data_IF_635354111460
#
_entry.id   IF_635354111460
#
_cell.length_a   1.000
_cell.length_b   1.000
_cell.length_c   1.000
_cell.angle_alpha   90.00
_cell.angle_beta   90.00
_cell.angle_gamma   90.00
#
_symmetry.space_group_name_H-M   'P 1'
#
loop_
_entity.id
_entity.type
_entity.pdbx_description
1 polymer ?
#
# COMPACT_ATOMS: atom_id res chain seq x y z
N UNK A 1 -2.15 -7.77 19.82
CA UNK A 1 -2.55 -8.10 18.55
C UNK A 1 -1.66 -9.21 18.31
N UNK A 2 -0.68 -9.31 18.45
CA UNK A 2 0.15 -10.94 17.60
C UNK A 2 -0.84 -12.39 18.56
N UNK A 3 -1.41 -11.82 19.68
CA UNK A 3 -2.58 -13.07 20.32
C UNK A 3 -3.23 -13.74 19.14
N UNK A 4 -3.68 -12.66 18.18
CA UNK A 4 -4.97 -13.38 17.41
C UNK A 4 -4.45 -14.25 16.42
N UNK A 5 -3.40 -14.32 15.89
CA UNK A 5 -2.25 -15.05 15.06
C UNK A 5 -2.65 -16.39 16.01
N UNK A 6 -2.92 -16.98 17.13
CA UNK A 6 -3.23 -17.96 17.95
C UNK A 6 -4.71 -18.40 18.30
N UNK A 7 -5.34 -17.45 17.43
CA UNK A 7 -6.80 -17.88 17.11
C UNK A 7 -7.43 -19.20 15.94
N UNK A 8 -8.89 -19.28 16.15
CA UNK A 8 -9.07 -19.76 14.87
C UNK A 8 -9.44 -18.84 13.93
N UNK A 9 -9.14 -19.44 12.70
CA UNK A 9 -9.64 -18.57 11.53
C UNK A 9 -11.03 -18.63 11.44
N UNK A 10 -11.54 -17.43 11.63
CA UNK A 10 -13.52 -17.61 11.66
C UNK A 10 -13.96 -17.26 9.90
N UNK A 11 -13.35 -16.71 9.88
CA UNK A 11 -13.20 -16.15 8.17
C UNK A 11 -12.26 -16.57 7.25
N UNK A 12 -12.63 -17.60 6.28
CA UNK A 12 -11.68 -18.51 5.81
C UNK A 12 -11.54 -17.44 4.32
N UNK A 13 -12.20 -16.42 4.05
CA UNK A 13 -11.71 -15.57 2.63
C UNK A 13 -10.96 -13.78 3.28
N UNK A 14 -10.80 -13.74 4.23
CA UNK A 14 -11.05 -12.90 5.51
C UNK A 14 -10.15 -12.98 6.58
N UNK A 15 -9.39 -13.60 6.24
CA UNK A 15 -8.72 -13.80 7.64
C UNK A 15 -7.78 -13.05 8.88
N UNK A 16 -8.50 -13.01 9.52
CA UNK A 16 -8.30 -12.40 10.78
C UNK A 16 -9.25 -10.70 10.89
N UNK A 17 -9.77 -10.90 9.89
CA UNK A 17 -10.26 -9.41 9.63
C UNK A 17 -11.16 -8.67 10.53
N UNK A 18 -11.86 -9.51 11.95
CA UNK A 18 -11.76 -8.58 13.27
C UNK A 18 -10.55 -8.28 13.72
N UNK A 19 -9.36 -8.63 13.57
CA UNK A 19 -7.82 -8.13 14.44
C UNK A 19 -7.10 -7.04 13.46
N UNK A 20 -7.69 -7.36 12.21
CA UNK A 20 -7.13 -5.87 10.84
C UNK A 20 -8.34 -4.86 10.92
N UNK A 21 -9.56 -5.19 11.16
CA UNK A 21 -10.38 -3.87 11.74
C UNK A 21 -9.99 -3.13 12.51
N UNK A 22 -9.40 -3.43 14.30
CA UNK A 22 -9.05 -3.33 15.38
C UNK A 22 -7.49 -2.11 14.45
N UNK A 23 -6.95 -3.05 13.94
CA UNK A 23 -5.21 -2.04 13.61
C UNK A 23 -5.52 -1.07 12.52
N UNK A 24 -6.40 -1.30 11.44
CA UNK A 24 -6.96 -0.12 11.02
C UNK A 24 -7.61 1.08 11.75
N UNK A 25 -8.54 0.30 12.08
CA UNK A 25 -9.06 1.80 12.93
C UNK A 25 -8.12 3.01 14.03
N UNK A 26 -7.23 1.65 14.53
CA UNK A 26 -5.98 2.74 15.41
C UNK A 26 -4.84 2.78 14.53
N UNK A 27 -4.24 2.47 13.33
CA UNK A 27 -3.57 3.42 12.83
C UNK A 27 -4.22 4.53 11.57
N UNK A 28 -5.58 4.61 11.16
CA UNK A 28 -6.24 5.63 11.16
C UNK A 28 -6.42 6.95 11.86
N UNK A 29 -6.61 6.71 13.61
CA UNK A 29 -6.63 7.74 14.53
C UNK A 29 -5.29 8.57 14.48
N UNK A 30 -4.12 7.14 14.41
CA UNK A 30 -2.83 7.77 14.90
C UNK A 30 -2.51 8.77 13.49
N UNK A 31 -2.40 8.21 12.63
CA UNK A 31 -2.74 9.27 11.42
C UNK A 31 -3.53 10.13 11.17
N UNK A 32 -4.25 10.28 11.74
CA UNK A 32 -5.10 11.57 11.46
C UNK A 32 -4.78 11.89 12.31
N UNK A 33 -4.78 12.22 13.53
CA UNK A 33 -4.05 12.70 15.20
C UNK A 33 -2.86 13.53 14.38
N UNK A 34 -1.55 12.80 13.90
CA UNK A 34 -0.38 13.52 13.09
C UNK A 34 -0.65 14.40 12.27
N UNK A 35 -1.41 13.98 11.28
CA UNK A 35 -1.83 15.38 10.44
C UNK A 35 -2.40 16.33 11.05
N UNK A 36 -3.12 16.09 11.79
CA UNK A 36 -4.07 17.54 12.60
C UNK A 36 -2.89 17.52 13.81
N UNK A 37 -1.95 17.29 13.95
CA UNK A 37 -1.08 18.11 14.94
C UNK A 37 0.39 18.51 13.74
N UNK A 38 -0.01 19.32 12.72
CA UNK A 38 1.06 20.06 11.65
C UNK A 38 1.90 18.76 11.51
N UNK A 39 2.25 17.14 11.58
CA UNK A 39 3.73 16.37 11.27
C UNK A 39 3.20 15.84 10.18
N UNK A 40 4.25 15.30 9.50
CA UNK A 40 4.43 14.93 8.39
C UNK A 40 4.26 13.16 9.26
N UNK A 41 3.35 12.24 9.06
CA UNK A 41 3.21 10.73 9.18
C UNK A 41 4.03 9.98 8.29
N UNK A 42 5.26 9.52 8.88
CA UNK A 42 5.97 8.38 8.69
C UNK A 42 5.54 7.39 9.10
N UNK A 43 5.29 6.03 8.50
CA UNK A 43 4.33 4.77 9.39
C UNK A 43 5.29 3.70 8.52
N UNK A 44 5.68 3.19 9.93
CA UNK A 44 6.44 1.34 9.83
C UNK A 44 5.64 0.77 9.93
N UNK A 45 4.95 0.01 9.01
CA UNK A 45 4.17 -0.51 9.27
C UNK A 45 4.37 -2.37 9.42
N UNK A 46 3.74 -3.16 9.59
CA UNK A 46 4.36 -4.60 9.43
C UNK A 46 3.67 -5.09 8.10
N UNK A 47 2.45 -6.21 8.20
CA UNK A 47 2.31 -5.96 6.47
C UNK A 47 1.26 -4.80 6.17
N UNK A 48 1.46 -5.05 4.90
CA UNK A 48 0.57 -4.25 3.75
C UNK A 48 -0.89 -3.82 4.46
N UNK A 49 -1.62 -4.30 4.83
CA UNK A 49 -3.36 -4.43 4.98
C UNK A 49 -3.58 -3.08 6.45
N UNK A 50 -2.13 -2.75 6.40
CA UNK A 50 -1.95 -1.63 7.53
C UNK A 50 -2.08 -0.37 6.65
N UNK A 51 -2.47 -0.09 5.44
CA UNK A 51 -1.82 0.95 4.35
C UNK A 51 -3.38 1.50 4.18
N UNK A 52 -4.45 0.43 4.32
CA UNK A 52 -6.02 0.97 4.50
C UNK A 52 -6.34 1.82 5.82
N UNK A 53 -5.45 1.74 6.62
CA UNK A 53 -5.84 2.51 8.14
C UNK A 53 -5.25 3.75 7.45
N UNK A 54 -3.61 3.77 7.27
CA UNK A 54 -2.92 4.79 6.89
C UNK A 54 -3.73 5.74 5.89
N UNK A 55 -4.25 4.88 4.35
CA UNK A 55 -5.48 6.23 3.80
C UNK A 55 -6.45 6.37 4.35
N UNK A 56 -7.31 6.07 5.22
CA UNK A 56 -8.49 6.06 5.67
C UNK A 56 -7.80 7.39 6.95
N UNK A 57 -6.91 7.69 7.57
CA UNK A 57 -6.32 8.84 8.75
C UNK A 57 -6.38 9.74 7.68
N UNK A 58 -5.49 9.79 6.93
CA UNK A 58 -5.34 10.75 5.83
C UNK A 58 -6.77 11.13 4.95
N UNK A 59 -7.17 10.69 4.84
CA UNK A 59 -9.01 11.01 4.34
C UNK A 59 -9.79 11.48 5.53
N UNK A 60 -9.61 11.12 6.68
CA UNK A 60 -10.27 11.50 7.95
C UNK A 60 -9.66 13.07 8.07
N UNK A 61 -8.51 13.49 8.00
CA UNK A 61 -7.48 14.09 8.49
C UNK A 61 -7.95 15.49 7.46
N UNK A 62 -8.15 15.16 6.10
CA UNK A 62 -8.09 15.92 5.23
C UNK A 62 -9.33 15.42 4.10
N UNK A 63 -10.79 15.72 4.72
CA UNK A 63 -12.03 15.00 3.72
C UNK A 63 -12.27 15.69 2.49
N UNK A 64 -11.80 16.85 2.19
CA UNK A 64 -11.96 17.46 1.06
C UNK A 64 -10.90 17.40 0.09
N UNK A 65 -9.64 16.11 -0.11
CA UNK A 65 -8.62 16.12 -0.30
C UNK A 65 -8.92 15.13 -1.64
N UNK A 66 -8.41 15.41 -2.66
CA UNK A 66 -8.35 14.46 -3.71
C UNK A 66 -6.66 13.95 -3.85
N UNK A 67 -6.95 12.78 -2.71
CA UNK A 67 -5.74 11.71 -2.56
C UNK A 67 -5.41 10.91 -3.42
N UNK A 68 -3.97 11.51 -3.86
CA UNK A 68 -3.17 10.68 -5.18
C UNK A 68 -2.51 9.15 -4.34
N UNK A 69 -2.64 8.01 -4.89
CA UNK A 69 -1.63 6.68 -4.01
C UNK A 69 -0.27 6.35 -4.99
N UNK A 70 0.18 6.36 -4.44
CA UNK A 70 1.91 6.03 -5.59
C UNK A 70 1.90 5.02 -4.49
N UNK A 71 1.69 3.47 -5.37
CA UNK A 71 2.20 2.30 -4.69
C UNK A 71 3.05 1.47 -5.03
N UNK A 72 3.99 1.42 -4.47
CA UNK A 72 5.52 0.80 -5.08
C UNK A 72 5.66 -0.68 -4.59
N UNK A 73 5.35 -1.68 -5.12
CA UNK A 73 5.18 -2.67 -4.67
C UNK A 73 5.27 -4.34 -5.71
N UNK A 74 5.32 -5.41 -5.37
CA UNK A 74 5.68 -6.34 -6.21
C UNK A 74 4.37 -6.76 -6.92
N UNK A 75 3.28 -6.64 -5.53
CA UNK A 75 1.49 -6.99 -6.16
C UNK A 75 0.34 -6.00 -6.01
N UNK A 76 -0.66 -6.31 -5.99
CA UNK A 76 -1.64 -5.35 -6.06
C UNK A 76 -2.66 -4.93 -5.25
N UNK A 77 -2.61 -6.10 -4.33
CA UNK A 77 -3.10 -5.53 -3.49
C UNK A 77 -4.43 -5.45 -3.64
N UNK A 78 -5.40 -5.70 -4.52
CA UNK A 78 -6.44 -5.55 -5.10
C UNK A 78 -7.47 -6.67 -5.30
N UNK A 79 -7.45 -7.83 -4.21
CA UNK A 79 -8.21 -8.75 -3.96
C UNK A 79 -8.98 -8.27 -3.36
N UNK A 80 -10.25 -8.92 -3.24
CA UNK A 80 -11.18 -8.69 -2.41
C UNK A 80 -11.64 -10.07 -1.54
N UNK A 81 -12.14 -10.50 -0.41
CA UNK A 81 -12.60 -11.88 0.33
C UNK A 81 -13.76 -12.82 -0.77
N UNK A 82 -14.31 -11.39 -1.88
CA UNK A 82 -14.57 -12.57 -3.00
C UNK A 82 -13.94 -12.82 -4.05
N UNK A 83 -12.58 -12.63 -4.26
CA UNK A 83 -11.43 -13.44 -5.26
C UNK A 83 -10.21 -13.48 -4.97
N UNK A 84 -10.10 -13.33 -3.56
CA UNK A 84 -8.94 -13.69 -3.12
C UNK A 84 -8.46 -15.54 -3.33
N UNK A 85 -7.43 -15.98 -3.42
CA UNK A 85 -7.13 -17.35 -3.61
C UNK A 85 -6.38 -17.92 -1.92
N UNK A 86 -6.13 -16.81 -1.11
CA UNK A 86 -5.62 -17.26 -0.31
C UNK A 86 -6.27 -17.03 1.40
N UNK A 87 -6.83 -15.94 1.42
CA UNK A 87 -7.97 -15.30 2.20
C UNK A 87 -7.06 -14.21 3.18
N UNK A 88 -5.80 -13.95 2.57
CA UNK A 88 -4.51 -12.68 3.47
C UNK A 88 -5.16 -11.57 3.02
N UNK A 89 -5.23 -10.90 4.07
CA UNK A 89 -5.82 -9.44 3.93
C UNK A 89 -4.94 -8.56 3.84
N UNK A 90 -3.52 -8.48 3.59
CA UNK A 90 -2.64 -8.10 3.21
C UNK A 90 -2.63 -7.58 1.64
N UNK A 91 -3.31 -8.57 1.19
CA UNK A 91 -3.64 -8.63 -0.62
C UNK A 91 -4.38 -8.15 -0.88
N UNK A 92 -5.14 -7.05 0.31
CA UNK A 92 -6.55 -6.48 -0.22
C UNK A 92 -6.79 -4.84 0.28
N UNK A 93 -5.48 -4.05 0.90
CA UNK A 93 -5.78 -2.53 1.34
C UNK A 93 -6.54 -1.95 -0.06
N UNK A 94 -5.79 -1.89 -1.30
CA UNK A 94 -6.02 -1.10 -2.22
C UNK A 94 -7.81 -1.94 -2.79
N UNK A 95 -8.07 -2.57 -2.49
CA UNK A 95 -9.53 -2.66 -3.21
C UNK A 95 -10.86 -2.15 -2.23
N UNK A 96 -9.98 -2.55 -1.29
CA UNK A 96 -10.86 -1.65 0.34
C UNK A 96 -11.18 -0.17 0.07
N UNK A 97 -10.17 0.60 -0.12
CA UNK A 97 -9.45 1.82 -0.21
C UNK A 97 -10.13 2.44 -1.73
N UNK A 98 -10.50 1.75 -2.40
CA UNK A 98 -11.21 1.90 -3.74
C UNK A 98 -12.68 1.94 -3.74
N UNK A 99 -13.00 1.12 -2.93
CA UNK A 99 -14.35 0.30 -2.58
C UNK A 99 -15.01 -0.56 -3.56
N UNK A 100 -13.81 -1.31 -4.45
CA UNK A 100 -14.38 -2.35 -5.20
C UNK A 100 -14.27 -3.84 -4.13
N UNK A 101 -15.53 -4.39 -4.89
CA UNK A 101 -16.03 -5.86 -4.61
C UNK A 101 -15.00 -6.78 -5.27
N UNK A 102 -14.95 -6.57 -6.83
CA UNK A 102 -15.07 -7.63 -8.07
C UNK A 102 -15.54 -8.40 -8.13
N UNK A 103 -17.43 -8.48 -7.87
CA UNK A 103 -18.14 -9.17 -8.00
C UNK A 103 -18.73 -10.01 -9.72
N UNK A 104 -17.83 -9.91 -10.22
CA UNK A 104 -17.61 -9.82 -11.41
C UNK A 104 -16.48 -11.50 -11.71
N UNK A 105 -15.65 -11.16 -11.17
CA UNK A 105 -14.66 -12.29 -11.19
C UNK A 105 -14.66 -12.79 -9.40
N UNK A 106 -16.01 -12.76 -8.59
CA UNK A 106 -16.14 -13.71 -7.74
C UNK A 106 -15.85 -15.14 -8.13
N UNK A 107 -15.19 -15.56 -7.05
CA UNK A 107 -14.88 -17.05 -6.48
C UNK A 107 -14.92 -18.14 -5.70
N UNK A 108 -15.80 -16.95 -4.36
CA UNK A 108 -16.63 -17.14 -3.51
C UNK A 108 -17.92 -16.35 -3.27
N UNK A 109 -18.50 -17.32 -1.90
CA UNK A 109 -19.83 -16.81 -1.78
C UNK A 109 -19.20 -16.44 0.33
N UNK A 110 -19.97 -15.37 0.15
CA UNK A 110 -19.31 -14.78 1.81
C UNK A 110 -20.52 -15.14 2.89
N UNK A 111 -19.95 -15.17 4.29
CA UNK A 111 -21.39 -14.89 5.04
C UNK A 111 -21.44 -13.99 4.98
N UNK A 112 -22.50 -13.64 5.97
CA UNK A 112 -23.27 -12.35 6.37
C UNK A 112 -22.39 -11.18 7.52
N UNK A 113 -21.47 -12.18 8.56
CA UNK A 113 -20.13 -11.65 9.33
C UNK A 113 -19.60 -11.17 8.20
N UNK A 114 -18.84 -11.88 7.65
CA UNK A 114 -17.51 -11.57 6.90
C UNK A 114 -18.08 -10.54 6.11
N UNK A 115 -18.98 -10.32 5.05
CA UNK A 115 -19.08 -9.44 5.03
C UNK A 115 -19.69 -8.19 5.01
N UNK A 116 -20.48 -7.88 6.43
CA UNK A 116 -20.43 -6.77 7.08
C UNK A 116 -19.17 -5.97 7.87
N UNK A 117 -18.62 -7.30 8.05
CA UNK A 117 -17.05 -6.46 8.02
C UNK A 117 -16.17 -6.12 7.22
N UNK A 118 -16.14 -6.58 5.71
CA UNK A 118 -15.90 -6.11 4.97
C UNK A 118 -15.88 -4.26 4.16
N UNK A 119 -17.45 -4.48 4.43
CA UNK A 119 -18.69 -3.34 4.16
C UNK A 119 -17.88 -2.38 5.64
N UNK A 120 -17.58 -2.40 6.77
CA UNK A 120 -16.97 -1.35 7.76
C UNK A 120 -15.42 -1.33 7.36
N UNK A 121 -14.59 -1.79 6.36
CA UNK A 121 -13.69 -1.55 6.24
C UNK A 121 -13.46 -0.58 5.19
N UNK A 122 -14.26 -0.72 4.17
CA UNK A 122 -14.12 -0.28 3.21
C UNK A 122 -14.65 1.39 3.42
N UNK A 123 -16.05 1.32 4.36
CA UNK A 123 -16.53 2.41 4.73
C UNK A 123 -15.90 3.45 6.17
N UNK A 124 -14.33 2.64 6.41
CA UNK A 124 -13.58 3.40 7.46
C UNK A 124 -13.56 4.92 7.43
N UNK A 125 -13.90 5.70 8.49
CA UNK A 125 -14.27 7.62 8.86
C UNK A 125 -15.26 7.96 7.72
N UNK A 126 -16.11 6.98 7.64
CA UNK A 126 -17.24 7.40 7.17
C UNK A 126 -17.46 8.27 5.62
N UNK A 127 -16.19 7.88 4.79
CA UNK A 127 -16.17 7.84 3.25
C UNK A 127 -15.72 6.56 2.85
N UNK A 128 -17.39 6.63 1.69
CA UNK A 128 -17.24 5.88 1.01
C UNK A 128 -16.91 5.72 -0.23
N UNK A 129 -15.50 4.77 -0.26
CA UNK A 129 -14.29 5.33 -1.39
C UNK A 129 -13.51 6.22 -0.86
N UNK A 130 -12.14 5.79 -0.71
CA UNK A 130 -11.34 6.89 0.22
C UNK A 130 -10.29 7.47 -0.59
N UNK A 131 -9.94 6.61 -2.17
CA UNK A 131 -9.34 6.93 -3.21
C UNK A 131 -10.15 6.98 -4.41
N UNK A 132 -9.83 7.50 -5.16
CA UNK A 132 -10.56 6.92 -6.61
C UNK A 132 -9.40 6.36 -7.67
N UNK A 133 -10.12 5.43 -8.40
CA UNK A 133 -9.11 3.92 -8.87
C UNK A 133 -7.89 4.49 -9.81
N UNK A 134 -9.05 5.96 -10.96
CA UNK A 134 -7.91 6.49 -11.67
C UNK A 134 -6.54 7.44 -10.82
N UNK A 135 -6.64 7.42 -9.32
CA UNK A 135 -6.05 8.27 -8.68
C UNK A 135 -4.64 7.77 -8.26
N UNK A 136 -4.42 6.48 -8.52
CA UNK A 136 -3.75 5.23 -8.44
C UNK A 136 -2.58 4.71 -9.40
N UNK A 137 -1.44 5.04 -8.95
CA UNK A 137 -0.46 4.70 -9.87
C UNK A 137 0.66 3.27 -9.16
N UNK A 138 0.80 2.39 -9.81
CA UNK A 138 1.52 1.25 -9.33
C UNK A 138 3.17 1.47 -10.04
N UNK A 139 4.00 0.87 -9.38
CA UNK A 139 5.03 0.89 -9.82
C UNK A 139 5.48 -0.18 -9.35
N UNK A 140 6.53 -0.86 -9.94
CA UNK A 140 7.00 -2.10 -10.30
C UNK A 140 6.21 -3.85 -9.57
N UNK A 141 4.69 -3.52 -10.02
CA UNK A 141 4.14 -4.02 -10.01
C UNK A 141 4.36 -5.22 -11.17
N UNK A 142 4.27 -6.61 -10.34
CA UNK A 142 4.52 -7.88 -11.35
C UNK A 142 4.13 -9.00 -11.10
N UNK A 143 4.02 -9.18 -10.13
CA UNK A 143 3.04 -10.48 -9.30
C UNK A 143 1.79 -10.47 -8.65
N UNK A 144 0.56 -10.66 -9.31
CA UNK A 144 -0.88 -10.73 -9.28
C UNK A 144 -1.62 -11.49 -9.89
N UNK A 145 -2.63 -11.95 -10.38
CA UNK A 145 -3.76 -12.73 -9.95
C UNK A 145 -4.84 -12.03 -11.27
N UNK A 146 -5.45 -13.23 -12.48
CA UNK A 146 -6.56 -12.24 -13.17
C UNK A 146 -7.66 -11.63 -12.74
N UNK A 147 -7.83 -11.78 -11.39
CA UNK A 147 -9.21 -11.18 -10.93
C UNK A 147 -8.26 -10.08 -10.52
N UNK A 148 -7.17 -9.61 -9.93
CA UNK A 148 -6.31 -8.09 -9.67
C UNK A 148 -6.53 -7.85 -10.57
N UNK A 149 -5.61 -8.29 -12.22
CA UNK A 149 -5.67 -7.87 -13.48
C UNK A 149 -7.03 -6.92 -13.83
N UNK A 150 -8.11 -7.71 -13.61
CA UNK A 150 -9.08 -7.62 -13.71
C UNK A 150 -9.78 -5.90 -13.58
N UNK A 151 -9.28 -5.75 -12.43
CA UNK A 151 -9.71 -4.45 -11.69
C UNK A 151 -8.90 -3.40 -12.29
N UNK A 152 -7.55 -4.13 -12.40
CA UNK A 152 -6.68 -2.80 -12.79
C UNK A 152 -6.86 -2.81 -14.48
N UNK A 153 -7.31 -3.13 -15.40
CA UNK A 153 -8.04 -3.07 -16.29
C UNK A 153 -9.30 -2.31 -16.97
N UNK A 154 -10.02 -2.93 -15.83
CA UNK A 154 -11.37 -2.33 -15.87
C UNK A 154 -11.44 -0.64 -15.44
N UNK A 155 -10.57 -0.11 -14.29
CA UNK A 155 -10.42 0.95 -13.87
C UNK A 155 -9.46 2.14 -14.84
N UNK A 156 -8.44 1.07 -15.65
CA UNK A 156 -7.42 1.72 -16.02
C UNK A 156 -6.04 2.32 -15.03
N UNK A 157 -6.01 1.74 -14.07
CA UNK A 157 -5.05 2.20 -13.28
C UNK A 157 -3.55 2.14 -13.83
N UNK A 158 -2.94 2.98 -13.59
CA UNK A 158 -1.91 3.14 -13.89
C UNK A 158 -0.66 2.84 -13.49
N UNK A 159 -0.02 1.77 -14.57
CA UNK A 159 1.02 1.18 -13.86
C UNK A 159 2.44 1.31 -14.39
N UNK A 160 3.39 1.70 -14.27
CA UNK A 160 4.72 1.66 -14.25
C UNK A 160 5.83 0.40 -14.27
N UNK A 161 6.16 0.14 -14.82
CA UNK A 161 6.63 -1.07 -14.89
C UNK A 161 7.97 -0.99 -13.83
N UNK A 162 8.75 -2.12 -14.19
CA UNK A 162 10.34 -1.82 -13.21
C UNK A 162 11.37 -1.92 -14.35
N UNK A 163 10.81 -2.73 -15.59
CA UNK A 163 11.37 -2.31 -16.92
C UNK A 163 11.59 -0.72 -17.39
N UNK A 164 10.52 0.00 -17.26
CA UNK A 164 10.22 1.02 -17.30
C UNK A 164 11.10 2.05 -16.74
N UNK A 165 10.71 1.88 -15.33
CA UNK A 165 11.64 2.49 -14.11
C UNK A 165 13.63 2.53 -14.78
N UNK A 166 14.06 1.29 -15.03
CA UNK A 166 15.10 0.89 -15.28
C UNK A 166 15.71 1.87 -17.03
N UNK A 167 14.66 1.84 -17.37
CA UNK A 167 14.79 2.45 -18.82
C UNK A 167 14.94 4.14 -18.85
N UNK A 168 14.15 4.39 -17.78
CA UNK A 168 13.95 5.92 -18.10
C UNK A 168 14.35 6.37 -17.27
N UNK A 169 15.01 6.29 -15.70
CA UNK A 169 15.30 6.52 -14.79
C UNK A 169 14.52 6.62 -13.56
N UNK A 170 14.68 7.34 -12.44
CA UNK A 170 14.19 7.84 -11.25
C UNK A 170 13.57 8.96 -11.57
N UNK A 171 14.63 9.75 -12.10
CA UNK A 171 13.97 11.28 -12.14
C UNK A 171 12.77 11.41 -13.31
N UNK A 172 12.78 10.57 -14.37
CA UNK A 172 11.82 10.73 -15.38
C UNK A 172 10.12 9.95 -15.04
N UNK A 173 10.51 8.95 -14.26
CA UNK A 173 9.45 8.86 -13.74
C UNK A 173 8.65 9.38 -12.49
N UNK A 174 9.40 9.73 -11.43
CA UNK A 174 8.68 10.55 -10.47
C UNK A 174 7.87 11.85 -11.44
N UNK A 175 8.81 12.61 -11.80
CA UNK A 175 8.20 13.76 -12.83
C UNK A 175 7.05 13.21 -13.74
N UNK A 176 6.82 12.22 -14.62
CA UNK A 176 5.65 11.17 -15.42
C UNK A 176 4.58 11.31 -14.68
N UNK A 177 4.97 10.51 -13.32
CA UNK A 177 3.63 10.13 -12.35
C UNK A 177 3.25 11.23 -11.34
N UNK A 178 4.11 12.28 -10.81
CA UNK A 178 3.36 13.38 -10.38
C UNK A 178 3.09 14.38 -11.13
N UNK A 179 3.39 14.20 -12.59
CA UNK A 179 2.51 14.67 -13.60
C UNK A 179 1.12 14.64 -13.96
N UNK A 180 1.29 13.14 -13.71
CA UNK A 180 -0.29 12.14 -13.37
C UNK A 180 -1.38 12.32 -12.89
N UNK A 181 -0.58 12.41 -11.42
CA UNK A 181 -0.91 13.01 -10.27
C UNK A 181 -1.35 14.61 -10.25
N UNK A 182 -1.77 15.47 -11.00
CA UNK A 182 -1.66 16.72 -10.87
C UNK A 182 -2.77 17.46 -10.40
N UNK A 183 -3.07 16.43 -10.29
CA UNK A 183 -4.92 16.97 -10.18
C UNK A 183 -5.21 16.76 -8.17
N UNK A 184 -4.54 16.04 -7.90
CA UNK A 184 -4.43 15.32 -6.72
C UNK A 184 -3.95 16.32 -5.36
N UNK A 185 -4.23 16.74 -4.72
CA UNK A 185 -4.15 17.90 -4.09
C UNK A 185 -2.81 17.24 -2.70
N UNK A 186 -2.83 16.18 -2.39
CA UNK A 186 -2.56 15.36 -1.47
C UNK A 186 -1.84 13.65 -2.20
N UNK A 187 -0.62 13.09 -1.51
CA UNK A 187 -0.41 12.32 -2.34
C UNK A 187 0.22 10.81 -1.22
N UNK A 188 -0.24 9.68 -1.03
CA UNK A 188 0.65 9.01 -0.32
C UNK A 188 1.56 8.47 -0.78
N UNK A 189 2.86 7.63 -0.57
CA UNK A 189 3.78 6.57 -1.44
C UNK A 189 3.71 5.78 -0.26
N UNK A 190 3.73 4.41 -0.93
CA UNK A 190 3.41 3.38 -0.26
C UNK A 190 4.80 2.44 -0.58
N UNK A 191 5.15 2.22 0.48
CA UNK A 191 6.52 1.55 -0.31
C UNK A 191 6.71 0.04 0.83
N UNK A 192 6.42 -1.23 -0.50
CA UNK A 192 6.53 -2.51 -0.09
C UNK A 192 8.57 -2.62 -0.51
N UNK A 193 8.50 -3.06 0.63
CA UNK A 193 10.07 -3.32 0.62
C UNK A 193 10.59 -4.79 -0.86
N UNK A 194 9.30 -5.62 -0.66
CA UNK A 194 9.06 -6.68 -1.92
C UNK A 194 9.33 -6.10 -3.46
N UNK A 195 8.74 -4.67 -3.66
CA UNK A 195 9.32 -4.45 -4.60
C UNK A 195 10.54 -4.09 -5.34
N UNK A 196 11.40 -4.63 -4.42
CA UNK A 196 12.85 -4.94 -4.46
C UNK A 196 13.36 -6.10 -5.38
N UNK A 197 14.36 -6.30 -5.67
CA UNK A 197 14.52 -7.53 -6.26
C UNK A 197 14.83 -9.02 -4.96
N UNK A 198 14.21 -9.69 -5.27
CA UNK A 198 14.74 -10.65 -4.32
C UNK A 198 16.04 -11.47 -4.12
N UNK A 199 16.77 -10.81 -5.17
CA UNK A 199 18.09 -11.42 -5.11
C UNK A 199 18.97 -10.58 -4.19
N UNK A 200 18.48 -9.88 -3.81
CA UNK A 200 18.90 -8.72 -2.70
C UNK A 200 19.04 -9.01 -1.16
N UNK A 201 17.82 -9.46 -1.07
CA UNK A 201 17.04 -9.90 0.30
C UNK A 201 15.84 -10.87 -0.08
N UNK A 202 15.54 -11.71 0.85
CA UNK A 202 13.92 -12.31 0.74
C UNK A 202 13.89 -12.18 2.40
N UNK A 203 13.97 -11.09 3.04
CA UNK A 203 13.53 -10.05 4.12
C UNK A 203 12.15 -9.58 4.29
N UNK A 204 11.52 -10.02 3.50
CA UNK A 204 10.04 -9.98 3.23
C UNK A 204 8.83 -11.02 3.01
N UNK A 205 7.68 -11.52 3.66
CA UNK A 205 6.62 -12.35 3.52
C UNK A 205 6.82 -13.06 1.89
N UNK A 206 6.77 -11.68 0.71
CA UNK A 206 6.34 -12.39 -0.44
C UNK A 206 7.84 -12.33 -1.61
N UNK A 207 8.49 -13.01 -1.43
CA UNK A 207 9.76 -11.86 -2.10
C UNK A 207 9.66 -12.71 -3.82
N UNK A 208 9.58 -11.35 -4.75
CA UNK A 208 9.56 -11.70 -6.20
C UNK A 208 10.74 -11.18 -7.21
N UNK A 209 10.92 -11.78 -7.68
CA UNK A 209 12.40 -11.57 -8.75
C UNK A 209 12.10 -10.33 -9.72
N UNK A 210 12.94 -9.88 -10.41
CA UNK A 210 13.24 -8.93 -10.95
C UNK A 210 12.86 -7.58 -10.78
N UNK A 211 12.46 -6.90 -9.46
CA UNK A 211 12.30 -6.31 -9.30
C UNK A 211 13.31 -4.58 -8.67
N UNK A 212 12.59 -3.94 -8.24
CA UNK A 212 13.86 -2.51 -7.91
C UNK A 212 15.63 -2.84 -7.79
N UNK A 213 16.51 -2.34 -8.14
CA UNK A 213 17.76 -2.29 -6.89
C UNK A 213 17.47 -1.34 -6.01
N UNK A 214 17.90 -1.37 -5.41
CA UNK A 214 18.35 -0.44 -4.04
C UNK A 214 18.54 1.01 -4.63
N UNK A 215 19.34 1.00 -5.13
CA UNK A 215 19.78 2.99 -5.44
C UNK A 215 18.56 2.99 -6.86
N UNK A 216 17.73 2.28 -7.38
CA UNK A 216 16.64 2.51 -8.01
C UNK A 216 15.52 3.07 -7.53
N UNK A 217 15.19 2.39 -5.96
CA UNK A 217 14.37 2.72 -5.11
C UNK A 217 14.72 3.58 -4.46
N UNK A 218 15.81 3.82 -3.73
CA UNK A 218 16.58 5.09 -3.10
C UNK A 218 16.08 6.29 -3.91
N UNK A 219 16.46 6.41 -4.64
CA UNK A 219 16.50 7.31 -5.79
C UNK A 219 14.96 7.87 -6.40
N UNK A 220 14.07 6.87 -6.32
CA UNK A 220 12.82 7.41 -6.68
C UNK A 220 12.01 7.84 -5.41
N UNK A 221 12.29 7.04 -4.60
CA UNK A 221 11.55 7.61 -2.94
C UNK A 221 12.05 9.13 -2.64
N UNK A 222 13.38 9.24 -3.53
CA UNK A 222 13.42 10.41 -3.18
C UNK A 222 13.44 11.75 -3.98
N UNK A 223 12.95 11.05 -4.87
CA UNK A 223 12.58 12.47 -6.06
C UNK A 223 11.39 12.45 -5.78
N UNK A 224 10.43 11.20 -4.99
CA UNK A 224 8.83 11.69 -4.54
C UNK A 224 8.91 12.85 -3.49
N UNK A 225 9.41 12.41 -2.46
CA UNK A 225 10.04 12.89 -1.14
C UNK A 225 10.17 14.99 -1.20
N UNK A 226 10.34 15.23 -3.29
CA UNK A 226 10.56 16.40 -2.85
C UNK A 226 9.68 17.59 -3.16
N UNK A 227 8.63 16.84 -3.63
CA UNK A 227 7.09 16.67 -3.71
C UNK A 227 6.61 17.51 -2.58
N UNK A 228 6.12 18.55 -2.37
CA UNK A 228 5.00 19.59 -1.36
C UNK A 228 3.70 18.65 -0.89
N UNK A 229 3.25 17.59 -2.30
CA UNK A 229 1.98 17.32 -2.30
C UNK A 229 1.94 15.99 -1.32
N UNK A 230 3.62 15.47 -0.95
CA UNK A 230 3.18 14.30 -0.08
C UNK A 230 3.09 14.30 1.42
N UNK A 231 2.07 13.96 1.36
CA UNK A 231 1.34 13.99 2.55
C UNK A 231 1.42 12.73 3.57
N UNK A 232 2.34 11.76 3.44
CA UNK A 232 2.20 10.60 4.33
C UNK A 232 3.57 9.99 3.66
N UNK A 233 4.54 8.98 3.82
CA UNK A 233 5.19 8.02 3.50
C UNK A 233 5.19 6.61 4.59
N UNK A 234 4.92 5.48 3.95
CA UNK A 234 4.80 4.30 4.28
C UNK A 234 5.90 3.51 4.32
N UNK A 235 6.62 2.10 4.88
CA UNK A 235 7.58 1.54 4.72
C UNK A 235 6.99 0.63 5.45
N UNK A 236 6.91 -0.99 4.55
CA UNK A 236 6.06 -2.27 5.02
C UNK A 236 6.63 -3.52 4.94
N UNK A 237 6.19 -4.62 4.90
CA UNK A 237 6.42 -5.92 4.64
C UNK A 237 8.12 -6.16 4.85
N UNK A 238 8.92 -5.38 5.67
CA UNK A 238 9.77 -5.76 6.28
C UNK A 238 9.65 -6.91 7.46
N UNK A 239 10.53 -8.14 7.19
CA UNK A 239 10.54 -9.08 7.84
C UNK A 239 12.00 -9.76 8.25
N UNK A 240 12.59 -9.60 9.36
CA UNK A 240 13.78 -9.80 9.74
C UNK A 240 13.88 -11.49 9.66
N UNK A 241 12.99 -12.48 10.03
CA UNK A 241 12.89 -13.45 10.61
C UNK A 241 13.23 -14.52 9.46
N UNK A 242 12.84 -13.62 7.93
CA UNK A 242 13.31 -14.66 6.75
C UNK A 242 14.40 -13.83 5.93
N UNK A 243 15.20 -12.98 6.53
CA UNK A 243 16.16 -12.48 6.44
C UNK A 243 17.20 -12.89 6.65
N UNK A 244 18.62 -12.51 5.58
CA UNK A 244 19.98 -12.98 6.24
C UNK A 244 20.68 -11.75 6.69
N UNK A 245 21.19 -11.36 8.05
CA UNK A 245 21.46 -10.86 9.03
C UNK A 245 20.55 -9.15 8.90
N UNK A 246 19.59 -8.75 8.48
CA UNK A 246 18.86 -7.81 8.79
C UNK A 246 19.17 -7.17 7.63
N UNK A 247 19.61 -7.72 6.45
CA UNK A 247 19.64 -6.60 4.91
C UNK A 247 18.71 -5.87 4.99
N UNK A 248 17.15 -6.55 5.03
CA UNK A 248 16.16 -5.55 4.28
C UNK A 248 15.90 -4.44 4.88
N UNK A 249 16.04 -4.92 6.14
CA UNK A 249 15.93 -3.55 7.44
C UNK A 249 16.68 -2.72 7.30
N UNK A 250 18.07 -2.59 7.18
CA UNK A 250 19.66 -2.21 6.59
C UNK A 250 19.00 -1.26 5.05
N UNK A 251 18.57 -1.94 4.25
CA UNK A 251 18.15 -0.84 2.73
C UNK A 251 17.08 -0.18 3.47
N UNK A 252 16.06 -0.92 4.12
CA UNK A 252 15.00 -0.06 4.12
C UNK A 252 15.43 0.98 4.99
N UNK A 253 15.87 0.97 6.12
CA UNK A 253 16.26 2.11 7.05
C UNK A 253 17.16 3.20 6.60
N UNK A 254 18.25 2.65 4.97
CA UNK A 254 19.03 3.53 4.70
C UNK A 254 17.86 4.77 3.31
N UNK A 255 17.03 4.23 2.59
CA UNK A 255 15.92 4.78 2.40
C UNK A 255 14.95 5.37 3.00
N UNK A 256 14.27 4.80 4.44
CA UNK A 256 13.77 5.97 5.20
C UNK A 256 14.66 7.13 5.41
N UNK A 257 16.02 6.96 5.66
CA UNK A 257 16.56 8.09 6.54
C UNK A 257 17.17 9.12 5.46
N UNK A 258 17.01 8.84 3.91
CA UNK A 258 17.53 9.39 2.99
C UNK A 258 16.15 10.02 2.68
N UNK A 259 15.03 9.92 2.56
CA UNK A 259 13.98 10.53 2.35
C UNK A 259 13.32 11.31 3.44
N UNK A 260 13.48 10.81 4.31
CA UNK A 260 13.65 11.85 6.13
C UNK A 260 14.46 12.80 5.52
N UNK A 261 15.39 13.08 5.20
CA UNK A 261 16.46 13.79 5.39
C UNK A 261 16.02 14.63 4.07
N UNK A 262 15.45 14.63 2.78
CA UNK A 262 14.78 15.19 1.74
C UNK A 262 13.62 16.07 2.50
N UNK A 263 13.00 15.43 3.23
CA UNK A 263 11.69 16.18 3.93
C UNK A 263 11.95 17.12 4.93
N UNK A 264 12.67 16.46 5.62
CA UNK A 264 13.66 18.15 6.31
C UNK A 264 14.39 19.54 5.67
N UNK A 265 14.53 19.25 4.61
CA UNK A 265 14.99 20.31 3.62
C UNK A 265 13.59 21.12 3.18
N UNK A 266 12.36 20.50 2.83
CA UNK A 266 11.54 21.22 2.45
C UNK A 266 10.79 22.24 2.90
#
# INVERSE_FOLDING_TARGET
PNDLLFEPIHSPYAKRIHGVISMTEKISKAVYDCIKGSFFPVVLSGDHSNALGTIAGIKLAKPKSKLGVIWIDAHADMHTPYTTPSGNMHGMPLAAAIAEDNQEASIHELDEKTSKQWEHLKNLGKVNQMVLPEDVVFISLRDYEKEEKAVIEKHGIKVITTAEVRRIGAENVSRKVLRYLSDCTDIYVSFDVDSLDSAISKGTGTPVSNGLKEREAEDLISKFMQNRKICCFEITEVNPTLDKENLMAEIAFNILQRSVNVLMMN
#
